data_IF_420646426794
#
_entry.id   IF_420646426794
#
_cell.length_a   1.000
_cell.length_b   1.000
_cell.length_c   1.000
_cell.angle_alpha   90.00
_cell.angle_beta   90.00
_cell.angle_gamma   90.00
#
_symmetry.space_group_name_H-M   'P 1'
#
loop_
_entity.id
_entity.type
_entity.pdbx_description
1 polymer ?
#
# COMPACT_ATOMS: atom_id res chain seq x y z
N UNK A 1 -20.43 -7.30 20.25
CA UNK A 1 -20.19 -8.14 21.74
C UNK A 1 -21.41 -7.41 22.45
N UNK A 2 -21.03 -8.12 23.88
CA UNK A 2 -21.95 -7.60 25.28
C UNK A 2 -21.86 -6.69 25.43
N UNK A 3 -20.28 -5.61 25.46
CA UNK A 3 -20.48 -4.28 25.19
C UNK A 3 -20.81 -3.27 24.49
N UNK A 4 -21.45 -2.26 25.15
CA UNK A 4 -21.83 -1.10 24.03
C UNK A 4 -21.20 -0.13 23.91
N UNK A 5 -20.02 -0.57 24.89
CA UNK A 5 -19.03 0.83 24.41
C UNK A 5 -18.11 0.48 22.92
N UNK A 6 -17.56 -1.02 22.92
CA UNK A 6 -17.27 -1.47 21.62
C UNK A 6 -18.11 -1.73 20.48
N UNK A 7 -19.38 -1.74 21.02
CA UNK A 7 -20.32 -1.64 19.87
C UNK A 7 -20.44 -0.42 19.22
N UNK A 8 -20.16 0.68 19.65
CA UNK A 8 -20.21 2.12 19.33
C UNK A 8 -19.04 2.59 18.63
N UNK A 9 -17.63 1.95 19.32
CA UNK A 9 -16.87 2.17 18.72
C UNK A 9 -16.46 1.62 17.49
N UNK A 10 -16.58 0.30 17.12
CA UNK A 10 -16.98 -0.12 16.05
C UNK A 10 -17.80 0.23 15.14
N UNK A 11 -19.41 0.77 15.11
CA UNK A 11 -20.14 1.99 14.43
C UNK A 11 -19.01 2.60 13.86
N UNK A 12 -18.73 3.66 15.22
CA UNK A 12 -17.88 4.97 14.73
C UNK A 12 -16.44 4.21 13.85
N UNK A 13 -16.01 3.54 14.08
CA UNK A 13 -14.75 3.05 12.95
C UNK A 13 -15.05 2.57 11.30
N UNK A 14 -16.39 2.29 11.18
CA UNK A 14 -17.07 1.57 10.29
C UNK A 14 -17.80 2.98 9.59
N UNK A 15 -18.17 3.68 9.99
CA UNK A 15 -18.55 5.67 9.68
C UNK A 15 -17.67 6.01 8.79
N UNK A 16 -16.33 6.14 9.83
CA UNK A 16 -15.21 7.10 9.26
C UNK A 16 -14.96 5.96 7.88
N UNK A 17 -14.25 4.65 8.48
CA UNK A 17 -14.40 3.91 6.58
C UNK A 17 -14.93 4.46 5.94
N UNK A 18 -16.46 4.60 5.48
CA UNK A 18 -16.79 4.76 4.88
C UNK A 18 -16.73 6.00 4.13
N UNK A 19 -17.14 6.84 5.18
CA UNK A 19 -16.65 8.26 4.74
C UNK A 19 -15.44 8.81 3.61
N UNK A 20 -14.53 7.36 3.63
CA UNK A 20 -13.10 7.67 3.29
C UNK A 20 -12.88 6.91 2.01
N UNK A 21 -14.32 5.79 1.73
CA UNK A 21 -14.50 5.08 0.81
C UNK A 21 -15.14 5.53 -0.09
N UNK A 22 -14.33 6.86 -1.28
CA UNK A 22 -15.27 6.88 -2.08
C UNK A 22 -15.04 6.43 -3.63
N UNK A 23 -14.74 7.14 -4.66
CA UNK A 23 -14.22 6.54 -5.74
C UNK A 23 -12.84 6.07 -5.83
N UNK A 24 -12.07 6.37 -4.94
CA UNK A 24 -11.01 5.69 -4.34
C UNK A 24 -10.70 5.69 -2.44
N UNK A 25 -9.45 4.84 -2.01
CA UNK A 25 -9.52 4.97 -0.44
C UNK A 25 -8.48 5.79 -0.03
N UNK A 26 -9.72 7.22 0.53
CA UNK A 26 -9.04 8.38 0.08
C UNK A 26 -8.28 8.46 2.14
N UNK A 27 -7.16 9.23 2.45
CA UNK A 27 -6.79 10.45 3.50
C UNK A 27 -7.78 11.00 3.81
N UNK A 28 -8.72 10.85 5.09
CA UNK A 28 -9.32 11.80 5.70
C UNK A 28 -9.10 13.07 5.53
N UNK A 29 -10.37 13.82 5.52
CA UNK A 29 -10.31 15.25 5.91
C UNK A 29 -9.44 16.32 4.69
N UNK A 30 -7.95 16.52 5.37
CA UNK A 30 -7.10 17.61 4.85
C UNK A 30 -6.71 17.16 3.56
N UNK A 31 -6.00 16.23 3.20
CA UNK A 31 -5.63 15.68 1.77
C UNK A 31 -6.53 15.12 0.69
N UNK A 32 -7.07 14.37 0.99
CA UNK A 32 -8.26 13.83 0.44
C UNK A 32 -7.67 12.83 -0.82
N UNK A 33 -6.79 12.13 -0.93
CA UNK A 33 -5.98 11.54 -1.81
C UNK A 33 -5.47 10.04 -1.37
N UNK A 34 -5.56 9.26 -2.42
CA UNK A 34 -5.52 8.23 -1.93
C UNK A 34 -3.97 7.94 -2.22
N UNK A 35 -3.69 8.38 -0.69
CA UNK A 35 -2.19 7.81 -0.20
C UNK A 35 -2.10 6.38 -0.03
N UNK A 36 -0.97 5.48 -0.65
CA UNK A 36 -0.78 4.20 -0.65
C UNK A 36 -0.54 3.90 0.40
N UNK A 37 0.43 4.57 1.68
CA UNK A 37 0.66 4.09 2.52
C UNK A 37 -1.01 4.10 3.62
N UNK A 38 -1.86 5.13 3.57
CA UNK A 38 -2.99 5.09 3.95
C UNK A 38 -3.95 3.75 3.56
N UNK A 39 -3.84 3.71 2.32
CA UNK A 39 -4.87 3.26 1.45
C UNK A 39 -3.83 1.39 2.06
N UNK A 40 -2.89 0.96 2.38
CA UNK A 40 -2.86 -0.37 2.66
C UNK A 40 -3.26 -0.57 4.35
N UNK A 41 -3.28 -0.08 4.90
CA UNK A 41 -4.14 0.14 6.36
C UNK A 41 -5.58 0.09 6.05
N UNK A 42 -6.22 0.99 5.26
CA UNK A 42 -7.46 0.86 5.15
C UNK A 42 -8.08 -0.42 4.34
N UNK A 43 -7.26 -1.02 3.34
CA UNK A 43 -7.32 -2.30 2.88
C UNK A 43 -7.62 -3.07 3.58
N UNK A 44 -6.91 -3.60 4.64
CA UNK A 44 -6.79 -4.34 6.16
C UNK A 44 -8.28 -4.28 6.70
N UNK A 45 -8.64 -2.75 7.10
CA UNK A 45 -10.31 -2.95 7.23
C UNK A 45 -11.16 -3.10 6.48
N UNK A 46 -10.93 -2.47 5.40
CA UNK A 46 -12.03 -2.97 4.26
C UNK A 46 -12.51 -4.55 3.90
N UNK A 47 -11.23 -5.89 4.23
CA UNK A 47 -10.91 -6.76 3.99
C UNK A 47 -11.87 -7.86 5.38
N UNK A 48 -12.16 -7.27 6.36
CA UNK A 48 -12.47 -7.60 7.62
C UNK A 48 -14.17 -6.94 7.73
N UNK A 49 -14.24 -5.71 7.12
CA UNK A 49 -15.46 -5.07 7.87
C UNK A 49 -16.50 -4.92 6.19
N UNK A 50 -15.68 -5.49 5.35
CA UNK A 50 -17.03 -5.11 3.95
C UNK A 50 -16.99 -6.38 3.58
N UNK A 51 -18.13 -5.96 2.04
CA UNK A 51 -18.17 -7.65 1.51
C UNK A 51 -17.56 -7.04 0.21
N UNK A 52 -18.16 -7.82 -0.83
CA UNK A 52 -17.04 -8.17 -2.14
C UNK A 52 -17.44 -6.39 -2.63
N UNK A 53 -18.47 -5.65 -2.79
CA UNK A 53 -18.09 -4.27 -3.44
C UNK A 53 -17.08 -3.51 -2.56
N UNK A 54 -17.24 -3.69 -0.68
CA UNK A 54 -16.12 -2.88 -0.39
C UNK A 54 -14.55 -2.93 -1.01
N UNK A 55 -14.16 -4.49 -1.05
CA UNK A 55 -13.59 -4.92 -1.81
C UNK A 55 -13.12 -4.97 -3.18
N UNK A 56 -14.04 -4.71 -3.67
CA UNK A 56 -13.55 -4.26 -5.69
C UNK A 56 -13.21 -2.58 -5.40
N UNK A 57 -13.29 -2.31 -4.18
CA UNK A 57 -12.22 -0.33 -4.25
C UNK A 57 -11.09 -0.97 -4.06
N UNK A 58 -10.88 -1.69 -3.04
CA UNK A 58 -9.12 -1.77 -3.33
C UNK A 58 -8.74 -2.57 -4.57
N UNK A 59 -9.43 -3.91 -5.31
CA UNK A 59 -9.09 -3.98 -6.40
C UNK A 59 -8.57 -2.91 -7.00
N UNK A 60 -9.48 -1.85 -7.26
CA UNK A 60 -9.63 -0.64 -8.11
C UNK A 60 -8.28 0.73 -8.14
N UNK A 61 -7.89 0.16 -6.78
CA UNK A 61 -6.80 0.91 -5.67
C UNK A 61 -5.68 0.27 -6.45
N UNK A 62 -5.40 -0.72 -6.68
CA UNK A 62 -4.76 -1.90 -7.30
C UNK A 62 -4.33 -1.25 -8.70
N UNK A 63 -4.73 -1.46 -9.61
CA UNK A 63 -5.10 -1.24 -10.99
C UNK A 63 -4.70 0.47 -10.74
N UNK A 64 -5.48 1.34 -10.43
CA UNK A 64 -4.42 2.55 -10.39
C UNK A 64 -3.31 3.09 -10.19
N UNK A 65 -2.01 2.06 -8.90
CA UNK A 65 -1.15 2.04 -8.64
C UNK A 65 -0.38 1.48 -10.08
N UNK A 66 -0.46 0.63 -10.32
CA UNK A 66 -0.27 -0.04 -11.34
C UNK A 66 -0.50 0.70 -12.59
N UNK A 67 -1.24 0.74 -12.87
CA UNK A 67 -1.67 1.69 -14.06
C UNK A 67 -0.90 3.29 -14.34
N UNK A 68 -0.81 3.80 -13.27
CA UNK A 68 -0.10 5.03 -13.08
C UNK A 68 1.42 5.18 -12.86
N UNK A 69 2.21 3.61 -12.89
CA UNK A 69 3.71 2.93 -12.74
C UNK A 69 4.11 3.61 -14.18
N UNK A 70 4.90 5.09 -13.67
CA UNK A 70 6.13 5.55 -14.70
C UNK A 70 6.95 4.57 -15.74
N UNK A 71 7.67 5.08 -16.93
CA UNK A 71 7.95 4.38 -17.78
C UNK A 71 9.37 3.67 -17.54
N UNK A 72 10.26 4.23 -16.49
CA UNK A 72 11.28 4.14 -15.58
C UNK A 72 11.51 2.57 -14.68
N UNK A 73 9.81 2.20 -14.70
CA UNK A 73 9.44 1.53 -13.71
C UNK A 73 9.23 2.11 -11.85
N UNK A 74 8.93 3.37 -12.06
CA UNK A 74 8.96 3.87 -10.69
C UNK A 74 7.08 3.95 -10.50
N UNK A 75 6.92 3.65 -9.23
CA UNK A 75 5.39 4.01 -8.23
C UNK A 75 5.82 4.97 -7.35
N UNK A 76 4.71 5.61 -7.42
CA UNK A 76 4.72 6.79 -6.15
C UNK A 76 3.37 7.12 -6.23
N UNK A 77 3.07 7.65 -5.25
CA UNK A 77 1.85 8.19 -4.15
C UNK A 77 1.56 9.48 -4.19
N UNK A 78 0.60 10.19 -3.95
CA UNK A 78 -0.64 9.27 -4.76
C UNK A 78 -0.99 9.01 -5.62
N UNK A 79 -1.87 8.10 -5.98
CA UNK A 79 -2.26 7.78 -7.38
C UNK A 79 -4.15 7.55 -6.92
N UNK A 80 -4.68 7.91 -7.82
CA UNK A 80 -4.58 8.93 -8.84
C UNK A 80 -4.22 10.12 -8.49
N UNK A 81 -3.27 11.12 -8.55
CA UNK A 81 -2.92 12.39 -8.63
C UNK A 81 -3.25 13.35 -9.26
N UNK A 82 -3.18 14.99 -8.76
CA UNK A 82 -3.19 15.91 -9.39
C UNK A 82 -1.77 15.93 -10.13
N UNK A 83 -0.94 17.00 -9.24
CA UNK A 83 0.60 17.80 -9.63
C UNK A 83 1.36 17.10 -8.42
N UNK A 84 1.30 15.86 -8.16
CA UNK A 84 1.71 15.57 -6.48
C UNK A 84 2.45 13.92 -7.91
N UNK A 85 3.62 13.71 -7.47
CA UNK A 85 4.13 12.51 -8.23
C UNK A 85 5.45 11.92 -7.81
N UNK A 86 5.50 12.39 -6.76
CA UNK A 86 7.01 12.02 -6.23
C UNK A 86 7.27 10.44 -5.66
N UNK A 87 8.29 9.56 -5.53
CA UNK A 87 8.02 8.39 -4.92
C UNK A 87 8.40 8.88 -3.58
N UNK A 88 7.81 7.93 -2.69
CA UNK A 88 7.97 7.50 -1.61
C UNK A 88 8.25 6.01 -1.40
N UNK A 89 9.76 5.71 -1.35
CA UNK A 89 10.11 4.50 -1.78
C UNK A 89 9.42 3.18 -0.41
N UNK A 90 9.98 3.35 0.64
CA UNK A 90 9.18 2.99 1.85
C UNK A 90 7.74 2.36 1.92
N UNK A 91 6.91 3.60 1.50
CA UNK A 91 5.65 3.49 1.56
C UNK A 91 4.68 2.80 0.03
N UNK A 92 6.08 2.88 -1.05
CA UNK A 92 5.67 1.83 -1.88
C UNK A 92 6.26 0.11 -1.72
N UNK A 93 6.87 -0.02 -1.25
CA UNK A 93 7.78 -1.28 -0.37
C UNK A 93 6.15 -1.96 0.00
N UNK A 94 6.06 -1.24 1.32
CA UNK A 94 4.36 -1.65 2.03
C UNK A 94 3.52 -2.06 1.01
N UNK A 95 3.64 -1.16 -0.04
CA UNK A 95 2.22 -1.27 -1.33
C UNK A 95 1.80 -2.37 -1.97
N UNK A 96 3.34 -2.62 -2.40
CA UNK A 96 3.62 -3.87 -3.50
C UNK A 96 3.49 -4.96 -2.62
N UNK A 97 4.14 -5.43 -1.96
CA UNK A 97 4.61 -6.55 -1.12
C UNK A 97 3.19 -6.78 -0.50
N UNK A 98 4.18 -7.82 0.47
CA UNK A 98 3.22 -8.85 1.46
C UNK A 98 1.72 -7.93 2.46
N UNK A 99 2.03 -6.82 2.72
CA UNK A 99 0.70 -5.92 2.99
C UNK A 99 -0.11 -5.21 2.60
N UNK A 100 0.26 -5.58 0.99
CA UNK A 100 -0.61 -4.90 0.35
C UNK A 100 -1.38 -5.34 -0.99
N UNK A 101 -0.87 -5.64 -1.64
CA UNK A 101 -1.14 -5.98 -3.46
C UNK A 101 -1.36 -7.73 -2.74
N UNK A 102 -0.40 -8.43 -2.39
CA UNK A 102 -0.82 -9.79 -1.29
C UNK A 102 -2.08 -10.08 -1.21
N UNK A 103 -1.69 -9.24 0.46
CA UNK A 103 -3.01 -9.16 0.97
C UNK A 103 -4.21 -9.18 0.46
N UNK A 104 -4.32 -8.73 -0.40
CA UNK A 104 -5.61 -8.40 -1.18
C UNK A 104 -6.34 -10.15 -2.07
N UNK A 105 -5.00 -10.64 -2.34
CA UNK A 105 -5.26 -11.88 -2.54
C UNK A 105 -5.59 -13.06 -1.77
N UNK A 106 -5.05 -12.83 -0.50
CA UNK A 106 -5.52 -13.52 0.66
C UNK A 106 -6.83 -13.34 1.19
N UNK A 107 -7.54 -12.27 1.19
CA UNK A 107 -8.45 -12.55 1.17
C UNK A 107 -9.88 -12.71 0.29
N UNK A 108 -9.47 -12.14 -1.17
CA UNK A 108 -10.50 -12.06 -1.69
C UNK A 108 -10.30 -13.62 -3.15
N UNK A 109 -9.15 -14.11 -3.14
CA UNK A 109 -8.82 -15.11 -4.11
C UNK A 109 -8.79 -14.59 -5.82
N UNK A 110 -8.59 -13.39 -5.63
CA UNK A 110 -8.63 -12.64 -6.94
C UNK A 110 -7.10 -12.52 -7.95
N UNK A 111 -6.67 -13.84 -8.18
CA UNK A 111 -5.64 -14.03 -8.95
C UNK A 111 -5.09 -13.63 -10.23
N UNK A 112 -6.34 -12.94 -11.10
CA UNK A 112 -6.11 -12.36 -12.22
C UNK A 112 -5.84 -10.86 -11.92
N UNK A 113 -6.08 -10.14 -10.84
CA UNK A 113 -6.11 -8.74 -10.29
C UNK A 113 -4.34 -9.15 -10.29
N UNK A 114 -3.72 -10.28 -9.70
CA UNK A 114 -2.50 -10.29 -8.88
C UNK A 114 -1.79 -10.62 -10.29
N UNK A 115 -2.08 -11.68 -11.43
CA UNK A 115 -1.15 -11.67 -12.50
C UNK A 115 -1.60 -10.25 -13.54
N UNK A 116 -2.24 -10.07 -13.10
CA UNK A 116 -2.20 -8.17 -13.67
C UNK A 116 -1.38 -7.12 -13.37
N UNK A 117 -1.28 -7.03 -11.76
CA UNK A 117 -0.40 -6.20 -10.81
C UNK A 117 1.03 -6.43 -10.79
N UNK A 118 1.57 -8.00 -11.15
CA UNK A 118 2.72 -8.57 -11.13
C UNK A 118 3.94 -8.27 -11.34
N UNK A 119 3.72 -7.97 -13.02
CA UNK A 119 4.97 -7.16 -13.80
C UNK A 119 5.25 -6.03 -13.30
N UNK A 120 4.26 -4.83 -12.90
CA UNK A 120 4.86 -3.94 -12.08
C UNK A 120 5.33 -3.79 -10.69
N UNK A 121 4.90 -4.65 -10.60
CA UNK A 121 6.04 -5.22 -8.95
C UNK A 121 6.85 -5.59 -9.42
N UNK A 122 7.45 -6.30 -10.00
CA UNK A 122 8.35 -7.18 -10.86
C UNK A 122 9.18 -5.93 -10.86
N UNK A 123 8.96 -5.35 -11.93
CA UNK A 123 9.56 -4.38 -12.59
C UNK A 123 10.24 -2.68 -11.47
N UNK A 124 9.14 -2.26 -10.52
CA UNK A 124 9.04 -1.79 -9.46
C UNK A 124 10.33 -2.17 -8.57
N UNK A 125 9.83 -3.74 -7.96
CA UNK A 125 11.40 -3.78 -6.80
C UNK A 125 12.57 -4.05 -7.86
N UNK A 126 12.91 -4.65 -9.05
CA UNK A 126 13.70 -4.14 -9.86
C UNK A 126 14.93 -3.54 -9.69
N UNK A 127 14.40 -1.88 -9.42
CA UNK A 127 15.22 -0.59 -9.26
C UNK A 127 15.86 -0.45 -7.55
N UNK A 128 15.87 -1.86 -7.06
CA UNK A 128 16.47 -1.75 -5.67
C UNK A 128 17.72 -2.15 -5.94
N UNK A 129 18.88 -1.35 -5.39
CA UNK A 129 19.84 -1.98 -5.70
C UNK A 129 20.73 -2.34 -4.42
N UNK A 130 21.59 -3.56 -4.08
CA UNK A 130 21.75 -4.09 -2.91
C UNK A 130 23.67 -3.39 -2.85
N UNK A 131 23.58 -3.71 -1.41
CA UNK A 131 25.36 -3.06 -1.37
C UNK A 131 26.39 -4.41 -0.92
N UNK A 132 27.36 -4.02 -0.95
CA UNK A 132 28.33 -5.15 -0.97
C UNK A 132 28.03 -5.94 0.22
N UNK A 133 26.96 -5.70 1.08
CA UNK A 133 26.66 -6.62 1.91
C UNK A 133 25.54 -7.51 2.05
N UNK A 134 25.44 -6.87 0.66
CA UNK A 134 23.90 -7.48 0.70
C UNK A 134 22.82 -6.86 0.77
N UNK A 135 22.60 -6.26 1.72
CA UNK A 135 21.82 -4.64 2.27
C UNK A 135 21.34 -3.86 1.01
N UNK A 136 20.07 -3.55 1.09
CA UNK A 136 19.27 -2.74 0.00
C UNK A 136 19.80 -0.81 0.43
N UNK A 137 20.33 -0.58 -0.93
CA UNK A 137 20.62 0.83 -0.42
C UNK A 137 19.80 1.75 -0.74
N UNK A 138 19.65 2.55 0.30
CA UNK A 138 18.32 4.11 0.83
C UNK A 138 18.17 4.17 -0.45
N UNK A 139 17.15 4.31 -1.21
CA UNK A 139 16.22 4.68 -2.55
C UNK A 139 15.83 5.96 -1.85
N UNK A 140 16.64 7.40 -1.87
CA UNK A 140 15.76 8.80 -1.99
C UNK A 140 14.57 9.16 -2.82
N UNK A 141 13.60 9.29 -1.85
CA UNK A 141 12.39 10.11 -2.51
C UNK A 141 11.69 11.14 -1.98
N UNK A 142 10.64 11.46 -1.63
CA UNK A 142 10.22 12.66 -1.02
C UNK A 142 10.15 12.60 0.40
N UNK A 143 10.28 11.36 0.53
CA UNK A 143 10.04 11.12 2.26
C UNK A 143 10.19 9.42 2.61
N UNK A 144 10.58 9.61 4.06
CA UNK A 144 11.19 8.14 3.96
C UNK A 144 10.01 7.23 5.04
N UNK A 145 8.97 7.78 4.80
CA UNK A 145 7.80 7.19 5.50
C UNK A 145 8.04 6.60 7.01
N UNK A 146 8.78 7.19 8.02
CA UNK A 146 8.96 6.92 9.34
C UNK A 146 8.23 8.19 10.22
N UNK A 147 7.57 8.77 9.07
CA UNK A 147 6.60 9.48 10.30
C UNK A 147 7.27 10.71 11.24
N UNK A 148 7.25 10.26 12.75
CA UNK A 148 7.57 11.04 13.97
C UNK A 148 9.01 10.45 14.56
N UNK A 149 9.31 9.35 14.18
CA UNK A 149 10.67 8.68 14.67
C UNK A 149 11.56 9.73 14.46
N UNK A 150 12.66 9.65 15.74
CA UNK A 150 13.69 10.23 15.87
C UNK A 150 14.47 9.47 15.99
N UNK A 151 15.82 9.43 15.16
CA UNK A 151 16.88 8.54 15.26
C UNK A 151 16.24 6.95 14.92
N UNK A 152 15.98 7.78 13.58
CA UNK A 152 15.28 6.54 12.35
C UNK A 152 16.80 5.85 11.55
N UNK A 153 17.33 4.18 11.55
CA UNK A 153 17.47 3.43 10.99
C UNK A 153 17.50 3.51 9.72
N UNK A 154 17.27 4.13 8.66
CA UNK A 154 16.67 3.93 7.56
C UNK A 154 17.29 2.75 6.60
N UNK A 155 18.39 2.61 6.93
CA UNK A 155 19.43 0.83 6.88
C UNK A 155 17.82 0.00 6.86
N UNK A 156 17.81 -0.56 8.47
CA UNK A 156 16.99 -1.59 8.84
C UNK A 156 15.60 -0.73 8.20
N UNK A 157 14.96 0.17 8.24
CA UNK A 157 13.35 0.37 7.70
C UNK A 157 13.66 -0.17 5.96
N UNK A 158 14.26 0.10 5.62
CA UNK A 158 14.67 -0.35 3.80
C UNK A 158 14.56 -1.85 3.86
N UNK A 159 15.34 -2.50 4.63
CA UNK A 159 15.68 -3.93 4.32
C UNK A 159 14.94 -4.71 4.85
N UNK A 160 13.68 -4.20 6.24
CA UNK A 160 12.87 -4.63 6.37
C UNK A 160 11.46 -4.72 5.63
N UNK A 161 11.34 -3.71 4.57
CA UNK A 161 10.08 -3.43 4.19
C UNK A 161 10.63 -4.02 2.57
N UNK A 162 11.55 -4.03 2.28
CA UNK A 162 12.05 -4.88 1.20
C UNK A 162 12.07 -5.86 1.23
N UNK A 163 12.71 -6.70 1.84
CA UNK A 163 12.19 -8.36 2.67
C UNK A 163 10.58 -8.58 2.32
N UNK A 164 9.96 -7.75 3.00
CA UNK A 164 8.36 -7.92 2.50
C UNK A 164 7.80 -8.02 1.36
N UNK A 165 8.39 -6.90 0.83
CA UNK A 165 8.20 -6.97 -0.46
C UNK A 165 8.62 -7.91 -1.21
N UNK A 166 9.56 -8.34 -1.08
CA UNK A 166 10.31 -9.37 -2.18
C UNK A 166 9.23 -10.70 -1.40
N UNK A 167 8.61 -11.28 -0.33
CA UNK A 167 8.18 -12.12 0.48
C UNK A 167 6.76 -11.99 -0.58
N UNK A 168 6.02 -10.75 -0.52
CA UNK A 168 4.71 -10.76 -1.84
C UNK A 168 5.34 -11.29 -3.28
N UNK A 169 6.41 -10.59 -3.78
CA UNK A 169 6.65 -11.03 -4.80
C UNK A 169 6.71 -12.03 -5.32
N UNK A 170 6.86 -13.04 -4.04
CA UNK A 170 7.56 -14.28 -4.58
C UNK A 170 6.01 -15.12 -4.83
N UNK A 171 5.19 -15.03 -3.39
CA UNK A 171 3.91 -15.50 -3.67
C UNK A 171 2.72 -15.07 -4.20
N UNK A 172 3.04 -13.91 -5.31
CA UNK A 172 2.35 -13.69 -6.51
C UNK A 172 3.08 -14.62 -7.77
N UNK A 173 4.30 -14.95 -7.88
CA UNK A 173 5.08 -15.95 -8.76
C UNK A 173 3.90 -16.84 -9.42
#
# INVERSE_FOLDING_TARGET
CDDEFYNKLWQKALNTMNLNMRDAIQDPDRERSQWWGDAVIVSGEIFYACDLNGKSLVKKAIKNLVDWQKDDGVLYSPVPAGSWNKELPVQMLASVGKYGIWNYYVYTGDSATIKEAYPAVRKYLSLWELDERNLVKHRTGGWDWSDWGQDIDVCVLDNAWYSLALEGLANMA
#
